data_IF_102783046817
#
_entry.id   IF_102783046817
#
_cell.length_a   1.000
_cell.length_b   1.000
_cell.length_c   1.000
_cell.angle_alpha   90.00
_cell.angle_beta   90.00
_cell.angle_gamma   90.00
#
_symmetry.space_group_name_H-M   'P 1'
#
loop_
_entity.id
_entity.type
_entity.pdbx_description
1 polymer ?
#
# COMPACT_ATOMS: atom_id res chain seq x y z
N UNK A 1 21.15 2.59 -24.88
CA UNK A 1 20.07 2.10 -24.10
C UNK A 1 19.62 2.84 -22.81
N UNK A 2 18.94 3.57 -22.46
CA UNK A 2 18.19 3.88 -21.55
C UNK A 2 17.78 2.98 -20.79
N UNK A 3 18.00 2.60 -19.24
CA UNK A 3 17.63 1.73 -18.38
C UNK A 3 16.20 2.07 -18.56
N UNK A 4 15.08 1.50 -18.23
CA UNK A 4 13.58 1.87 -17.99
C UNK A 4 13.65 2.36 -16.54
N UNK A 5 12.51 3.38 -16.63
CA UNK A 5 12.08 3.61 -14.80
C UNK A 5 11.43 2.57 -14.29
N UNK A 6 11.38 3.07 -12.80
CA UNK A 6 10.88 1.66 -11.97
C UNK A 6 9.00 2.32 -11.75
N UNK A 7 8.48 1.48 -11.63
CA UNK A 7 7.02 1.54 -11.00
C UNK A 7 6.69 1.07 -9.90
N UNK A 8 6.28 1.71 -8.89
CA UNK A 8 5.72 1.53 -7.38
C UNK A 8 4.48 1.76 -7.47
N UNK A 9 4.11 0.72 -6.61
CA UNK A 9 2.17 1.30 -6.34
C UNK A 9 2.01 0.40 -4.63
N UNK A 10 1.48 1.29 -3.99
CA UNK A 10 0.71 0.68 -2.71
C UNK A 10 -0.26 0.69 -2.70
N UNK A 11 -0.51 -0.36 -2.15
CA UNK A 11 -2.24 -0.82 -1.81
C UNK A 11 -2.43 -1.55 -0.61
N UNK A 12 -3.38 -1.10 0.13
CA UNK A 12 -4.19 -1.51 1.21
C UNK A 12 -3.98 -3.38 1.64
N UNK A 13 -3.60 -3.28 2.77
CA UNK A 13 -3.46 -5.10 2.72
C UNK A 13 -4.92 -5.25 3.23
N UNK A 14 -5.96 -4.83 3.28
CA UNK A 14 -7.21 -5.12 4.07
C UNK A 14 -8.34 -5.72 3.23
N UNK A 15 -8.35 -7.17 4.08
CA UNK A 15 -8.86 -8.23 4.15
C UNK A 15 -10.36 -7.93 3.21
N UNK A 16 -11.36 -7.06 3.48
CA UNK A 16 -12.40 -6.86 2.35
C UNK A 16 -12.48 -6.70 0.97
N UNK A 17 -11.13 -6.53 0.98
CA UNK A 17 -10.31 -6.85 -0.37
C UNK A 17 -10.37 -8.25 -1.08
N UNK A 18 -10.31 -9.42 0.19
CA UNK A 18 -10.62 -10.74 -0.72
C UNK A 18 -12.24 -11.08 -1.12
N UNK A 19 -12.32 -11.96 -2.04
CA UNK A 19 -13.62 -12.65 -2.28
C UNK A 19 -14.29 -13.25 -1.37
N UNK A 20 -13.63 -13.99 -0.16
CA UNK A 20 -14.35 -13.96 0.81
C UNK A 20 -15.27 -13.18 1.73
N UNK A 21 -14.91 -11.72 1.45
CA UNK A 21 -15.67 -10.31 1.89
C UNK A 21 -16.66 -10.33 0.74
N UNK A 22 -16.70 -10.86 -0.95
CA UNK A 22 -17.81 -10.45 -1.63
C UNK A 22 -19.21 -10.70 -1.14
N UNK A 23 -20.04 -9.45 -0.70
CA UNK A 23 -21.78 -9.58 -0.38
C UNK A 23 -22.22 -8.99 -2.00
N UNK A 24 -23.69 -8.82 -1.89
CA UNK A 24 -24.59 -8.47 -2.51
C UNK A 24 -24.00 -6.73 -3.26
N UNK A 25 -23.82 -6.00 -1.82
CA UNK A 25 -23.18 -4.59 -2.30
C UNK A 25 -21.93 -5.21 -1.78
N UNK A 26 -21.21 -4.71 -2.67
CA UNK A 26 -19.15 -4.38 -2.38
C UNK A 26 -19.02 -3.50 -1.15
N UNK A 27 -18.94 -3.01 0.01
CA UNK A 27 -18.81 -1.94 0.73
C UNK A 27 -16.63 -1.28 0.46
N UNK A 28 -16.55 -1.96 -0.60
CA UNK A 28 -14.93 -1.10 -0.61
C UNK A 28 -14.80 -1.34 -2.33
N UNK A 29 -15.83 -1.06 -2.86
CA UNK A 29 -16.42 -0.69 -4.55
C UNK A 29 -14.52 -0.23 -5.35
N UNK A 30 -15.18 1.21 -4.41
CA UNK A 30 -14.24 2.01 -4.97
C UNK A 30 -12.52 2.16 -5.00
N UNK A 31 -12.51 1.77 -3.77
CA UNK A 31 -11.33 1.08 -3.58
C UNK A 31 -10.55 0.24 -3.79
N UNK A 32 -11.88 -1.49 -4.46
CA UNK A 32 -10.89 -2.59 -5.21
C UNK A 32 -10.48 -2.05 -6.56
N UNK A 33 -11.64 -1.52 -6.85
CA UNK A 33 -11.12 -0.64 -8.19
C UNK A 33 -9.93 0.16 -8.48
N UNK A 34 -9.79 0.93 -7.75
CA UNK A 34 -8.09 1.46 -7.54
C UNK A 34 -6.85 0.74 -7.34
N UNK A 35 -7.48 -0.60 -6.96
CA UNK A 35 -6.33 -1.56 -6.56
C UNK A 35 -5.51 -2.50 -7.65
N UNK A 36 -7.00 -2.37 -8.56
CA UNK A 36 -7.15 -3.88 -9.58
C UNK A 36 -6.31 -2.90 -10.53
N UNK A 37 -6.83 -1.64 -10.50
CA UNK A 37 -5.75 -0.43 -11.79
C UNK A 37 -4.66 -0.33 -11.48
N UNK A 38 -4.06 0.25 -10.31
CA UNK A 38 -3.17 0.20 -9.62
C UNK A 38 -1.39 -0.83 -9.75
N UNK A 39 -2.72 -1.96 -9.46
CA UNK A 39 -1.96 -3.65 -10.13
C UNK A 39 -1.25 -3.95 -11.66
N UNK A 40 -2.71 -3.57 -12.21
CA UNK A 40 -2.58 -3.97 -13.70
C UNK A 40 -1.73 -2.81 -14.27
N UNK A 41 -1.42 -1.46 -14.16
CA UNK A 41 -0.24 -0.34 -14.52
C UNK A 41 1.30 -1.00 -13.76
N UNK A 42 0.92 -2.01 -13.06
CA UNK A 42 2.45 -2.24 -12.80
C UNK A 42 2.98 -3.54 -13.63
N UNK A 43 1.72 -4.15 -14.76
CA UNK A 43 1.66 -4.49 -15.50
C UNK A 43 2.37 -6.73 -14.81
N UNK A 44 2.05 -7.57 -15.57
CA UNK A 44 2.50 -9.06 -15.24
C UNK A 44 3.31 -9.24 -14.16
N UNK A 45 4.47 -8.79 -14.28
CA UNK A 45 5.59 -9.08 -13.53
C UNK A 45 6.14 -7.86 -12.33
N UNK A 46 5.80 -7.94 -10.94
CA UNK A 46 6.50 -7.10 -9.90
C UNK A 46 6.64 -7.65 -8.91
N UNK A 47 7.79 -7.08 -8.46
CA UNK A 47 8.19 -7.49 -6.92
C UNK A 47 7.01 -7.37 -5.94
N UNK A 48 7.23 -7.63 -5.15
CA UNK A 48 6.10 -7.57 -3.65
C UNK A 48 6.67 -7.21 -2.38
N UNK A 49 6.38 -6.44 -1.76
CA UNK A 49 6.77 -5.98 -0.38
C UNK A 49 5.54 -6.04 0.44
N UNK A 50 5.43 -7.03 1.05
CA UNK A 50 3.99 -7.62 2.05
C UNK A 50 4.05 -8.30 3.33
N UNK A 51 3.17 -7.86 4.49
CA UNK A 51 3.31 -8.85 5.24
C UNK A 51 2.67 -10.20 4.81
N UNK A 52 2.34 -11.36 5.86
CA UNK A 52 1.51 -12.39 5.06
C UNK A 52 -0.40 -11.89 4.73
N UNK A 53 -0.60 -11.11 5.35
CA UNK A 53 -1.83 -10.60 5.38
C UNK A 53 -1.95 -9.76 4.01
N UNK A 54 -1.18 -9.15 3.94
CA UNK A 54 -1.34 -8.57 2.48
C UNK A 54 -0.52 -9.38 1.10
N UNK A 55 -0.02 -10.26 1.21
CA UNK A 55 0.31 -11.68 0.36
C UNK A 55 -1.22 -12.03 0.10
N UNK A 56 -1.58 -12.01 1.11
CA UNK A 56 -3.41 -12.96 0.60
C UNK A 56 -4.04 -12.19 -0.28
N UNK A 57 -4.15 -10.52 0.14
CA UNK A 57 -4.52 -9.10 -0.87
C UNK A 57 -4.29 -9.73 -2.04
N UNK A 58 -2.64 -9.33 -2.33
CA UNK A 58 -1.74 -9.23 -3.50
C UNK A 58 -2.87 -10.41 -4.47
N UNK A 59 -2.60 -11.85 -3.86
CA UNK A 59 -2.84 -12.94 -4.74
C UNK A 59 -4.27 -12.96 -5.06
N UNK A 60 -4.99 -12.36 -4.40
CA UNK A 60 -6.49 -11.95 -4.67
C UNK A 60 -6.76 -10.99 -5.77
N UNK A 61 -5.68 -10.08 -5.68
CA UNK A 61 -5.88 -8.82 -7.39
C UNK A 61 -5.07 -9.32 -7.81
N UNK A 62 -4.36 -10.17 -8.30
CA UNK A 62 -3.56 -11.14 -9.28
C UNK A 62 -4.41 -12.04 -9.86
N UNK A 63 -5.38 -12.75 -9.23
CA UNK A 63 -6.55 -13.58 -9.70
C UNK A 63 -7.54 -12.75 -10.37
N UNK A 64 -7.98 -11.68 -9.51
CA UNK A 64 -8.88 -10.75 -10.46
C UNK A 64 -8.59 -10.22 -11.85
N UNK A 65 -7.26 -10.32 -11.81
CA UNK A 65 -6.75 -9.67 -13.01
C UNK A 65 -6.06 -10.87 -14.35
N UNK A 66 -6.29 -12.30 -13.57
CA UNK A 66 -6.15 -13.62 -14.55
C UNK A 66 -4.59 -13.36 -14.60
N UNK A 67 -3.63 -12.56 -14.02
CA UNK A 67 -1.83 -12.99 -14.06
C UNK A 67 -1.98 -14.23 -12.97
N UNK A 68 -1.32 -15.04 -14.19
CA UNK A 68 -0.77 -16.47 -13.42
C UNK A 68 0.96 -15.93 -13.64
N UNK A 69 1.13 -16.43 -12.05
CA UNK A 69 3.00 -15.13 -11.79
C UNK A 69 2.93 -15.92 -10.29
N UNK A 70 4.52 -16.70 -9.96
CA UNK A 70 5.19 -16.92 -8.56
C UNK A 70 4.98 -15.40 -7.67
N UNK A 71 5.07 -15.43 -6.47
CA UNK A 71 5.56 -14.31 -5.57
C UNK A 71 6.85 -14.80 -5.50
N UNK A 72 8.03 -14.07 -6.09
CA UNK A 72 9.47 -14.35 -5.72
C UNK A 72 9.49 -13.45 -4.60
N UNK A 73 9.63 -13.96 -3.74
CA UNK A 73 10.62 -13.44 -2.42
C UNK A 73 11.95 -13.82 -2.27
N UNK A 74 12.70 -13.53 -2.72
CA UNK A 74 14.55 -13.29 -2.26
C UNK A 74 15.36 -13.04 -3.00
N UNK A 75 15.69 -11.85 -3.32
CA UNK A 75 17.00 -11.83 -3.97
C UNK A 75 16.49 -10.74 -5.20
N UNK A 76 16.74 -9.58 -5.02
CA UNK A 76 16.59 -8.82 -6.35
C UNK A 76 17.66 -9.11 -7.46
N UNK A 77 16.88 -10.21 -8.53
CA UNK A 77 17.82 -10.80 -9.85
C UNK A 77 17.49 -9.51 -10.61
N UNK A 78 18.71 -8.98 -10.81
CA UNK A 78 18.44 -7.24 -11.42
C UNK A 78 17.29 -6.29 -10.63
N UNK A 79 17.58 -5.37 -11.21
CA UNK A 79 16.91 -4.44 -10.35
C UNK A 79 15.33 -4.52 -11.17
N UNK A 80 14.24 -4.59 -10.16
CA UNK A 80 12.86 -4.99 -10.96
C UNK A 80 12.25 -3.32 -11.38
N UNK A 81 11.85 -3.49 -12.32
CA UNK A 81 11.36 -2.48 -13.03
C UNK A 81 9.54 -2.21 -12.61
N UNK A 82 9.08 -2.82 -11.77
CA UNK A 82 8.04 -2.69 -11.02
C UNK A 82 8.06 -3.65 -9.49
N UNK A 83 7.31 -2.58 -8.66
CA UNK A 83 7.33 -3.09 -7.18
C UNK A 83 5.80 -2.73 -6.71
N UNK A 84 5.15 -3.56 -6.01
CA UNK A 84 3.85 -3.36 -5.40
C UNK A 84 4.40 -3.64 -4.20
N UNK A 85 4.33 -2.48 -2.77
CA UNK A 85 3.74 -2.16 -1.81
C UNK A 85 2.67 -2.43 -1.06
N UNK A 86 2.53 -3.21 -0.38
CA UNK A 86 1.14 -3.35 0.49
C UNK A 86 1.46 -2.79 2.33
N UNK A 87 0.52 -1.86 2.24
CA UNK A 87 0.61 -1.00 3.70
C UNK A 87 -0.83 -0.07 3.65
N UNK A 88 -1.37 0.05 5.31
CA UNK A 88 -2.39 1.20 5.05
C UNK A 88 -2.14 1.86 6.53
N UNK A 89 -2.73 2.88 6.95
CA UNK A 89 -2.80 3.40 8.36
C UNK A 89 -3.09 2.80 9.22
N UNK A 90 -3.59 3.54 10.15
CA UNK A 90 -4.07 3.20 11.81
C UNK A 90 -5.54 2.75 11.65
N UNK A 91 -5.58 1.73 12.63
CA UNK A 91 -7.38 0.80 12.34
C UNK A 91 -7.64 1.66 13.48
N UNK A 92 -7.68 3.01 13.68
CA UNK A 92 -8.16 3.51 15.21
C UNK A 92 -8.69 4.96 15.11
N UNK A 93 -9.52 5.01 13.66
CA UNK A 93 -9.55 6.39 13.54
C UNK A 93 -11.36 6.97 13.71
N UNK A 94 -12.12 5.90 14.66
CA UNK A 94 -13.46 6.29 14.78
C UNK A 94 -13.72 5.09 15.96
N UNK A 95 -15.09 5.40 16.45
CA UNK A 95 -14.98 4.47 17.33
C UNK A 95 -15.52 3.26 17.08
N UNK A 96 -16.05 3.32 15.86
CA UNK A 96 -16.75 1.55 15.13
C UNK A 96 -15.43 0.78 14.26
N UNK A 97 -14.38 2.03 14.38
CA UNK A 97 -13.26 1.04 13.57
C UNK A 97 -12.80 -0.04 14.81
N UNK A 98 -11.71 -1.22 13.70
CA UNK A 98 -11.91 -2.19 14.39
C UNK A 98 -10.83 -2.06 15.82
N UNK A 99 -9.82 -1.78 15.64
CA UNK A 99 -8.61 -0.92 16.98
C UNK A 99 -9.98 -0.35 18.22
N UNK A 100 -11.08 0.59 17.82
CA UNK A 100 -11.38 1.20 18.42
C UNK A 100 -10.74 2.64 18.42
N UNK A 101 -11.45 3.64 18.63
CA UNK A 101 -10.82 5.37 18.52
C UNK A 101 -9.60 5.40 19.40
N UNK A 102 -8.72 6.51 18.82
CA UNK A 102 -7.23 6.56 19.60
C UNK A 102 -7.24 7.81 18.69
N UNK A 103 -7.34 9.23 19.73
CA UNK A 103 -7.21 10.63 18.90
C UNK A 103 -6.17 10.26 18.27
N UNK A 104 -4.93 10.05 18.52
CA UNK A 104 -3.95 10.10 18.03
C UNK A 104 -3.79 9.50 16.41
N UNK A 105 -4.69 8.87 16.13
CA UNK A 105 -4.86 8.04 15.07
C UNK A 105 -4.52 8.81 13.79
N UNK A 106 -5.59 9.84 14.02
CA UNK A 106 -5.94 10.99 12.63
C UNK A 106 -4.58 11.68 12.39
N UNK A 107 -4.02 12.27 13.65
CA UNK A 107 -2.93 13.25 13.18
C UNK A 107 -1.37 12.30 12.85
N UNK A 108 -1.32 11.28 13.33
CA UNK A 108 -0.01 9.88 12.47
C UNK A 108 -0.80 10.12 11.47
N UNK A 109 -1.61 9.49 10.56
CA UNK A 109 -2.08 9.12 9.45
C UNK A 109 -1.65 10.02 8.22
N UNK A 110 -2.10 11.77 8.72
CA UNK A 110 -1.92 12.95 7.92
C UNK A 110 -0.34 12.76 8.04
N UNK A 111 0.41 12.81 9.18
CA UNK A 111 1.58 13.29 8.69
C UNK A 111 2.29 12.24 7.80
N UNK A 112 1.97 10.73 7.60
CA UNK A 112 2.22 9.73 7.28
C UNK A 112 1.71 9.72 5.40
N UNK A 113 0.77 10.30 5.44
CA UNK A 113 -0.04 10.52 4.32
C UNK A 113 0.55 12.02 3.05
N UNK A 114 0.93 12.48 4.38
CA UNK A 114 1.94 13.93 3.84
C UNK A 114 3.47 13.52 3.11
N UNK A 115 3.84 12.22 4.05
CA UNK A 115 5.19 11.70 3.67
C UNK A 115 5.19 10.92 2.09
N UNK A 116 4.30 10.30 2.59
CA UNK A 116 3.07 9.33 1.33
C UNK A 116 3.43 10.27 -0.22
N UNK A 117 2.39 11.16 -0.09
CA UNK A 117 1.59 12.00 -1.38
C UNK A 117 3.86 13.19 -1.54
N UNK A 118 4.40 13.40 -0.72
CA UNK A 118 5.79 14.06 -0.92
C UNK A 118 6.96 13.45 -1.42
N UNK A 119 6.72 12.06 -1.46
CA UNK A 119 7.67 11.45 -1.24
C UNK A 119 9.09 11.53 -0.47
N UNK A 120 8.89 12.09 1.06
CA UNK A 120 9.71 12.28 1.63
C UNK A 120 10.07 11.10 2.61
N UNK A 121 11.12 10.55 2.14
CA UNK A 121 11.55 9.33 2.11
C UNK A 121 12.08 9.48 3.85
N UNK A 122 13.08 10.61 4.30
CA UNK A 122 13.66 10.99 5.88
C UNK A 122 12.08 10.50 6.84
N UNK A 123 11.16 11.20 6.74
CA UNK A 123 9.69 10.67 7.66
C UNK A 123 9.78 9.51 7.57
N UNK A 124 9.32 8.70 6.43
CA UNK A 124 9.09 7.82 6.39
C UNK A 124 9.97 6.49 6.68
N UNK A 125 11.11 6.93 6.69
CA UNK A 125 12.02 6.00 8.01
C UNK A 125 12.34 6.46 9.03
N UNK A 126 11.64 7.72 9.32
CA UNK A 126 11.57 8.09 10.84
C UNK A 126 10.33 7.75 11.39
N UNK A 127 9.32 6.74 10.61
CA UNK A 127 7.74 6.68 11.26
C UNK A 127 8.11 5.83 12.92
N UNK A 128 7.41 6.64 13.81
CA UNK A 128 7.84 5.59 15.19
C UNK A 128 6.48 4.49 15.15
N UNK A 129 7.64 3.39 14.67
CA UNK A 129 7.08 1.85 14.84
C UNK A 129 6.30 1.71 16.08
N UNK A 130 6.77 2.04 17.52
CA UNK A 130 5.85 1.76 18.30
C UNK A 130 4.15 2.61 18.66
N UNK A 131 4.43 3.86 18.09
CA UNK A 131 2.92 4.00 18.19
C UNK A 131 2.18 3.61 16.82
N UNK A 132 2.77 3.45 15.83
CA UNK A 132 2.43 2.77 14.92
C UNK A 132 2.17 1.28 15.41
N UNK A 133 2.35 0.35 15.77
CA UNK A 133 1.98 -0.84 16.75
C UNK A 133 0.51 -0.52 17.83
N UNK A 134 0.63 0.54 18.20
CA UNK A 134 -0.68 0.95 19.18
C UNK A 134 -1.36 1.61 18.33
N UNK A 135 -1.41 1.85 17.25
CA UNK A 135 -2.70 2.75 16.24
C UNK A 135 -2.56 1.25 15.36
N UNK A 136 -2.47 0.20 15.12
CA UNK A 136 -2.54 -1.08 14.53
C UNK A 136 -2.39 -0.20 12.89
N UNK A 137 -1.22 0.25 12.72
CA UNK A 137 -1.48 0.55 11.31
C UNK A 137 -0.72 -0.60 10.12
N UNK A 138 -0.88 -0.76 9.20
CA UNK A 138 -1.16 -2.09 8.63
C UNK A 138 0.28 -2.16 8.05
N UNK A 139 1.49 -2.65 8.27
CA UNK A 139 2.53 -3.16 7.85
C UNK A 139 3.41 -2.37 7.42
N UNK A 140 3.84 -1.62 8.69
CA UNK A 140 5.06 -0.70 8.76
C UNK A 140 5.97 -0.66 8.09
N UNK A 141 6.66 -1.98 8.09
CA UNK A 141 8.26 -2.46 7.32
C UNK A 141 8.07 -2.25 5.51
N UNK A 142 6.88 -2.07 5.08
CA UNK A 142 6.26 -1.85 3.95
C UNK A 142 6.58 -0.31 3.42
N UNK A 143 6.59 0.91 4.64
CA UNK A 143 7.11 2.26 4.35
C UNK A 143 8.02 2.33 4.05
N UNK A 144 8.91 1.93 5.19
CA UNK A 144 10.40 2.01 5.48
C UNK A 144 11.33 0.90 4.33
N UNK A 145 10.30 0.08 3.38
CA UNK A 145 11.36 -0.35 2.05
C UNK A 145 10.43 0.49 1.12
N UNK A 146 9.40 1.06 1.27
CA UNK A 146 8.92 2.13 0.09
C UNK A 146 9.94 3.20 0.54
N UNK A 147 10.74 3.61 1.54
CA UNK A 147 11.90 4.82 1.55
C UNK A 147 13.06 4.43 0.95
N UNK A 148 13.41 3.07 0.47
CA UNK A 148 14.28 2.91 -0.04
C UNK A 148 14.56 2.59 -1.36
N UNK A 149 12.95 3.10 -1.91
CA UNK A 149 12.55 2.40 -3.64
C UNK A 149 12.65 4.13 -4.08
N UNK A 150 11.53 4.79 -3.12
CA UNK A 150 11.64 6.20 -3.59
C UNK A 150 13.05 7.14 -3.76
N UNK A 151 12.82 7.89 -4.47
CA UNK A 151 13.64 9.25 -5.13
C UNK A 151 13.06 10.20 -4.26
N UNK A 152 14.16 11.18 -2.95
CA UNK A 152 13.50 12.17 -2.23
C UNK A 152 12.78 12.87 -3.43
N UNK A 153 11.47 13.57 -2.23
CA UNK A 153 10.28 14.57 -3.04
C UNK A 153 9.21 13.87 -4.57
N UNK A 154 10.01 12.56 -4.67
CA UNK A 154 9.05 11.88 -6.26
C UNK A 154 7.48 11.73 -5.24
N UNK A 155 6.50 13.24 -6.02
CA UNK A 155 5.23 13.41 -5.76
C UNK A 155 4.29 11.68 -5.92
N UNK A 156 3.70 11.85 -5.28
CA UNK A 156 2.70 10.22 -5.52
C UNK A 156 1.22 10.91 -6.34
N UNK A 157 1.24 10.02 -7.78
CA UNK A 157 -0.36 10.11 -8.21
C UNK A 157 -1.24 8.89 -7.11
N UNK A 158 -2.17 10.00 -6.81
CA UNK A 158 -2.82 9.22 -5.77
C UNK A 158 -4.43 9.06 -6.10
N UNK A 159 -4.94 7.53 -6.26
CA UNK A 159 -5.71 6.81 -6.92
C UNK A 159 -6.99 6.76 -6.08
N UNK A 160 -6.87 6.67 -4.66
CA UNK A 160 -7.62 6.87 -3.65
C UNK A 160 -6.90 7.06 -2.22
N UNK A 161 -7.31 7.72 -1.12
CA UNK A 161 -7.12 8.41 0.07
C UNK A 161 -8.46 8.29 0.67
N UNK A 162 -9.29 7.43 1.53
CA UNK A 162 -10.12 7.46 2.74
C UNK A 162 -10.02 6.69 3.59
N UNK A 163 -11.43 6.38 4.48
CA UNK A 163 -11.61 5.61 5.86
C UNK A 163 -12.70 5.56 6.37
N UNK A 164 -13.16 4.75 5.08
CA UNK A 164 -14.71 4.42 5.72
C UNK A 164 -14.80 2.96 6.45
N UNK A 165 -14.14 2.26 7.25
CA UNK A 165 -14.32 2.14 8.45
C UNK A 165 -13.62 2.27 9.87
N UNK A 166 -13.11 3.58 9.90
CA UNK A 166 -11.72 4.15 10.73
C UNK A 166 -10.89 3.68 10.55
N UNK A 167 -10.48 3.35 9.13
CA UNK A 167 -9.18 2.48 9.15
C UNK A 167 -8.33 3.60 7.28
N UNK A 168 -7.46 3.92 7.53
CA UNK A 168 -7.11 5.21 6.94
C UNK A 168 -6.42 4.14 5.62
N UNK A 169 -7.04 3.79 4.48
CA UNK A 169 -6.82 3.47 3.41
C UNK A 169 -6.16 4.21 2.35
N UNK A 170 -4.97 3.66 1.57
CA UNK A 170 -4.24 4.80 0.02
C UNK A 170 -4.20 3.29 -0.77
N UNK A 171 -4.31 4.19 -2.16
CA UNK A 171 -4.09 3.37 -3.33
C UNK A 171 -2.84 4.62 -4.34
N UNK A 172 -1.87 4.20 -3.94
CA UNK A 172 -0.87 5.17 -5.16
C UNK A 172 0.36 4.72 -5.60
N UNK A 173 0.60 5.49 -6.73
CA UNK A 173 1.56 5.06 -7.62
C UNK A 173 2.57 6.00 -8.16
N UNK A 174 4.06 5.81 -8.44
CA UNK A 174 5.24 6.51 -8.64
C UNK A 174 5.69 6.12 -9.44
N UNK A 175 6.10 7.18 -10.69
CA UNK A 175 6.83 6.48 -11.90
C UNK A 175 8.11 7.53 -11.64
N UNK A 176 9.59 6.44 -11.04
CA UNK A 176 10.45 6.94 -10.61
C UNK A 176 10.98 6.79 -12.65
N UNK A 177 12.09 8.08 -12.31
CA UNK A 177 12.99 7.60 -13.37
C UNK A 177 14.47 6.75 -13.64
N UNK A 178 15.08 6.35 -14.48
CA UNK A 178 15.92 5.02 -14.64
C UNK A 178 17.21 5.52 -13.81
#
# INVERSE_FOLDING_TARGET
MMSPGVKVALVPGVLALLPAYAGRIDPVAELRAACVEAVRWLGNDFAVVADPQGMRVVEALRRSLGLDGRSAVTGLSARPTAVLVVGNGSARRSEKAPGHLDERAVAYDSELEKALRGGDVEALRGLDRGLAAELMVGHVDGFARLAELLIPGAAAEVDYADDPFGVQYWVMRWSLPA
#
